data_IF_361970451501
#
_entry.id   IF_361970451501
#
_cell.length_a   1.000
_cell.length_b   1.000
_cell.length_c   1.000
_cell.angle_alpha   90.00
_cell.angle_beta   90.00
_cell.angle_gamma   90.00
#
_symmetry.space_group_name_H-M   'P 1'
#
loop_
_entity.id
_entity.type
_entity.pdbx_description
1 polymer ?
#
# COMPACT_ATOMS: atom_id res chain seq x y z
N UNK A 1 -34.93 9.02 12.39
CA UNK A 1 -34.28 7.92 12.05
C UNK A 1 -33.13 8.55 10.95
N UNK A 2 -31.99 8.21 11.56
CA UNK A 2 -31.05 8.73 11.52
C UNK A 2 -29.65 7.62 11.59
N UNK A 3 -29.37 6.49 10.56
CA UNK A 3 -28.97 5.69 10.57
C UNK A 3 -28.34 5.60 9.24
N UNK A 4 -27.66 6.55 8.62
CA UNK A 4 -26.99 6.67 7.26
C UNK A 4 -25.66 7.38 6.88
N UNK A 5 -24.42 7.03 8.11
CA UNK A 5 -23.39 7.50 7.58
C UNK A 5 -21.85 6.75 8.29
N UNK A 6 -22.51 5.17 8.87
CA UNK A 6 -21.04 4.69 9.17
C UNK A 6 -20.69 3.76 7.73
N UNK A 7 -21.60 3.14 6.45
CA UNK A 7 -21.81 2.68 6.14
C UNK A 7 -20.93 3.30 4.76
N UNK A 8 -20.30 4.50 4.51
CA UNK A 8 -19.29 5.13 3.23
C UNK A 8 -18.50 5.16 3.99
N UNK A 9 -18.05 5.80 5.42
CA UNK A 9 -16.55 5.50 5.40
C UNK A 9 -15.43 3.96 5.54
N UNK A 10 -15.89 2.71 6.22
CA UNK A 10 -15.90 1.69 6.19
C UNK A 10 -15.50 1.26 4.52
N UNK A 11 -16.53 1.34 3.68
CA UNK A 11 -16.25 1.49 2.36
C UNK A 11 -15.04 1.93 1.55
N UNK A 12 -15.08 2.95 2.17
CA UNK A 12 -14.16 4.26 1.31
C UNK A 12 -12.35 3.93 1.75
N UNK A 13 -12.57 3.17 3.53
CA UNK A 13 -11.45 2.61 4.29
C UNK A 13 -10.67 1.37 3.44
N UNK A 14 -11.74 0.55 3.14
CA UNK A 14 -11.60 -0.71 2.49
C UNK A 14 -10.81 -0.26 1.07
N UNK A 15 -11.43 0.67 0.49
CA UNK A 15 -11.33 0.68 -0.85
C UNK A 15 -9.69 1.08 -0.74
N UNK A 16 -9.14 2.28 0.05
CA UNK A 16 -7.78 3.05 0.63
C UNK A 16 -6.77 1.90 1.14
N UNK A 17 -7.05 0.57 1.63
CA UNK A 17 -6.02 -0.33 1.93
C UNK A 17 -5.86 -1.12 0.69
N UNK A 18 -6.96 -1.47 -0.15
CA UNK A 18 -6.63 -2.14 -1.23
C UNK A 18 -5.90 -1.57 -1.91
N UNK A 19 -6.03 -0.40 -2.78
CA UNK A 19 -4.73 0.37 -3.93
C UNK A 19 -3.99 0.23 -2.48
N UNK A 20 -3.41 0.97 -1.52
CA UNK A 20 -2.38 0.69 -1.02
C UNK A 20 -1.37 -0.79 -1.20
N UNK A 21 -2.21 -1.88 -0.66
CA UNK A 21 -1.58 -3.18 -0.71
C UNK A 21 -1.06 -3.28 -2.59
N UNK A 22 -2.23 -3.54 -3.47
CA UNK A 22 -1.45 -3.77 -4.54
C UNK A 22 -0.48 -2.98 -5.40
N UNK A 23 -0.98 -1.42 -4.69
CA UNK A 23 0.69 -0.79 -5.60
C UNK A 23 1.60 -1.30 -4.52
N UNK A 24 1.63 -1.74 -3.50
CA UNK A 24 3.27 -2.44 -3.05
C UNK A 24 3.74 -3.44 -3.30
N UNK A 25 2.86 -4.19 -3.88
CA UNK A 25 3.02 -5.55 -4.74
C UNK A 25 3.36 -5.16 -6.04
N UNK A 26 2.86 -4.19 -6.68
CA UNK A 26 3.12 -4.21 -7.87
C UNK A 26 4.84 -3.23 -7.78
N UNK A 27 5.41 -2.56 -6.86
CA UNK A 27 6.75 -2.41 -6.71
C UNK A 27 7.82 -3.38 -6.43
N UNK A 28 6.96 -4.66 -5.78
CA UNK A 28 7.99 -5.64 -5.35
C UNK A 28 7.82 -6.56 -6.50
N UNK A 29 7.36 -6.14 -7.34
CA UNK A 29 7.37 -7.21 -8.86
C UNK A 29 8.31 -6.24 -10.02
N UNK A 30 7.86 -4.99 -9.77
CA UNK A 30 9.06 -4.35 -10.03
C UNK A 30 11.02 -4.47 -9.80
N UNK A 31 10.95 -4.29 -8.55
CA UNK A 31 12.09 -5.13 -8.00
C UNK A 31 12.66 -6.17 -8.75
N UNK A 32 11.44 -7.47 -8.38
CA UNK A 32 12.05 -8.41 -8.98
C UNK A 32 12.62 -8.40 -10.34
N UNK A 33 11.47 -8.03 -11.21
CA UNK A 33 12.27 -7.56 -12.57
C UNK A 33 13.75 -7.07 -12.89
N UNK A 34 14.08 -6.02 -12.32
CA UNK A 34 15.09 -5.38 -12.25
C UNK A 34 16.22 -5.78 -12.11
N UNK A 35 16.05 -7.03 -10.53
CA UNK A 35 16.95 -7.13 -10.21
C UNK A 35 17.65 -8.51 -11.12
N UNK A 36 16.14 -9.44 -11.67
CA UNK A 36 16.46 -10.55 -11.92
C UNK A 36 17.19 -10.69 -13.60
N UNK A 37 16.13 -9.40 -14.62
CA UNK A 37 16.24 -9.54 -15.69
C UNK A 37 17.71 -8.45 -16.22
N UNK A 38 17.47 -7.20 -15.74
CA UNK A 38 18.26 -5.95 -16.56
C UNK A 38 19.46 -5.72 -15.61
N UNK A 39 19.69 -6.57 -14.30
CA UNK A 39 20.76 -5.93 -13.34
C UNK A 39 20.79 -4.75 -12.89
N UNK A 40 19.43 -3.96 -13.04
CA UNK A 40 19.50 -2.59 -12.35
C UNK A 40 19.75 -2.32 -11.36
N UNK A 41 20.91 -2.72 -10.02
CA UNK A 41 20.73 -3.25 -8.99
C UNK A 41 19.77 -1.45 -8.38
N UNK A 42 20.26 -0.38 -8.85
CA UNK A 42 19.71 0.90 -8.32
C UNK A 42 18.32 0.73 -8.49
N UNK A 43 17.63 0.50 -9.50
CA UNK A 43 16.57 0.67 -9.62
C UNK A 43 15.61 -0.41 -9.10
N UNK A 44 16.32 -1.27 -8.72
CA UNK A 44 15.50 -2.68 -7.66
C UNK A 44 15.70 -1.93 -6.51
N UNK A 45 16.71 -1.33 -5.46
CA UNK A 45 16.69 -0.74 -4.62
C UNK A 45 15.80 0.91 -4.50
N UNK A 46 15.44 1.08 -5.41
CA UNK A 46 14.64 2.14 -5.20
C UNK A 46 12.89 1.75 -5.32
N UNK A 47 12.87 0.65 -5.97
CA UNK A 47 11.39 -0.45 -6.02
C UNK A 47 11.53 -0.99 -4.86
N UNK A 48 12.22 -1.48 -4.28
CA UNK A 48 12.07 -1.95 -2.57
C UNK A 48 11.95 -0.64 -1.89
N UNK A 49 12.65 0.79 -1.92
CA UNK A 49 11.94 1.86 -0.80
C UNK A 49 10.67 1.69 -1.07
N UNK A 50 10.17 2.36 -2.11
CA UNK A 50 8.96 2.04 -2.79
C UNK A 50 8.10 1.63 -1.91
N UNK A 51 7.97 0.10 -2.19
CA UNK A 51 7.31 -1.05 -1.77
C UNK A 51 7.13 -0.95 -0.21
N UNK A 52 8.37 -0.18 0.60
CA UNK A 52 8.44 -0.13 2.04
C UNK A 52 7.75 0.85 2.38
N UNK A 53 8.19 2.41 1.76
CA UNK A 53 6.81 3.33 2.17
C UNK A 53 5.08 3.00 1.87
N UNK A 54 5.11 2.64 1.23
CA UNK A 54 3.04 1.62 1.47
C UNK A 54 3.28 0.52 2.40
N UNK A 55 4.19 -0.14 2.67
CA UNK A 55 3.93 -0.64 3.88
C UNK A 55 3.69 0.31 5.37
N UNK A 56 4.53 1.10 5.45
CA UNK A 56 4.78 1.83 6.51
C UNK A 56 3.26 3.04 5.97
N UNK A 57 2.92 3.34 5.15
CA UNK A 57 1.55 3.85 4.79
C UNK A 57 0.45 3.05 5.64
N UNK A 58 0.09 1.79 5.08
CA UNK A 58 -0.67 0.67 5.59
C UNK A 58 -0.64 1.10 6.70
N UNK A 59 0.50 0.73 7.93
CA UNK A 59 0.77 0.17 8.57
C UNK A 59 0.18 1.54 9.85
N UNK A 60 0.60 2.95 9.47
CA UNK A 60 0.09 4.08 9.84
C UNK A 60 -1.58 4.01 9.75
N UNK A 61 -1.81 3.71 8.79
CA UNK A 61 -3.50 3.60 8.34
C UNK A 61 -4.16 3.02 9.40
N UNK A 62 -3.83 1.88 9.64
CA UNK A 62 -4.58 0.81 10.20
C UNK A 62 -4.06 1.16 12.24
N UNK A 63 -3.11 1.06 12.38
CA UNK A 63 -3.03 2.11 13.47
C UNK A 63 -3.47 3.32 13.92
N UNK A 64 -3.94 4.06 13.05
CA UNK A 64 -4.99 5.47 13.10
C UNK A 64 -6.59 4.53 12.83
N UNK A 65 -7.13 4.11 12.50
CA UNK A 65 -7.90 2.77 12.62
C UNK A 65 -8.45 2.56 13.72
N UNK A 66 -7.36 1.80 14.53
CA UNK A 66 -7.49 0.90 15.77
C UNK A 66 -7.73 1.93 16.97
N UNK A 67 -7.13 3.14 16.80
CA UNK A 67 -7.10 4.03 18.01
C UNK A 67 -8.80 5.13 17.87
N UNK A 68 -9.78 3.95 17.10
CA UNK A 68 -10.73 5.36 17.50
C UNK A 68 -11.80 4.38 17.76
#
# INVERSE_FOLDING_TARGET
MTTMRISRTVSSCKEGTATVLTTGQQWEELRAFYWGQHRRIELAVECSHRAKEYEKALANFLNRTEKK
#
